data_IF_782315867688
#
_entry.id   IF_782315867688
#
_cell.length_a   1.000
_cell.length_b   1.000
_cell.length_c   1.000
_cell.angle_alpha   90.00
_cell.angle_beta   90.00
_cell.angle_gamma   90.00
#
_symmetry.space_group_name_H-M   'P 1'
#
loop_
_entity.id
_entity.type
_entity.pdbx_description
1 polymer ?
#
# COMPACT_ATOMS: atom_id res chain seq x y z
N UNK A 1 36.67 -14.52 -4.52
CA UNK A 1 37.56 -13.44 -4.05
C UNK A 1 37.19 -11.98 -4.99
N UNK A 2 36.67 -12.52 -6.15
CA UNK A 2 36.51 -11.51 -7.70
C UNK A 2 35.28 -10.81 -7.63
N UNK A 3 34.38 -12.34 -7.27
CA UNK A 3 32.36 -11.20 -6.55
C UNK A 3 32.08 -10.78 -6.21
N UNK A 4 32.93 -10.50 -5.01
CA UNK A 4 32.46 -9.43 -3.85
C UNK A 4 33.12 -7.95 -4.01
N UNK A 5 33.80 -8.01 -4.88
CA UNK A 5 34.31 -6.15 -5.19
C UNK A 5 33.19 -6.06 -6.32
N UNK A 6 32.77 -6.65 -7.34
CA UNK A 6 31.84 -6.63 -8.52
C UNK A 6 30.27 -6.38 -7.81
N UNK A 7 29.91 -6.53 -6.50
CA UNK A 7 28.37 -5.86 -5.89
C UNK A 7 28.89 -4.99 -5.48
N UNK A 8 30.15 -4.43 -4.57
CA UNK A 8 30.70 -3.13 -4.48
C UNK A 8 30.71 -1.94 -5.07
N UNK A 9 31.37 -2.28 -6.25
CA UNK A 9 30.81 -1.19 -7.84
C UNK A 9 29.90 -1.12 -7.94
N UNK A 10 28.59 -1.87 -7.92
CA UNK A 10 27.69 -1.70 -8.68
C UNK A 10 27.01 -0.44 -7.20
N UNK A 11 26.86 -0.86 -6.37
CA UNK A 11 26.23 0.03 -5.17
C UNK A 11 26.71 1.64 -5.31
N UNK A 12 28.17 1.77 -5.86
CA UNK A 12 28.58 3.12 -6.54
C UNK A 12 27.92 3.73 -7.49
N UNK A 13 27.80 2.88 -8.57
CA UNK A 13 27.07 3.58 -9.57
C UNK A 13 25.96 4.41 -9.56
N UNK A 14 25.04 3.22 -8.56
CA UNK A 14 23.80 3.47 -8.67
C UNK A 14 23.69 4.92 -7.76
N UNK A 15 24.43 5.07 -6.58
CA UNK A 15 24.38 6.22 -5.92
C UNK A 15 24.63 7.48 -6.69
N UNK A 16 25.24 7.69 -7.90
CA UNK A 16 25.59 8.99 -8.72
C UNK A 16 24.74 9.13 -9.52
N UNK A 17 24.01 8.61 -10.29
CA UNK A 17 23.13 8.36 -11.04
C UNK A 17 21.49 9.01 -11.00
N UNK A 18 21.45 8.93 -9.60
CA UNK A 18 20.16 9.64 -9.17
C UNK A 18 19.58 11.32 -8.93
N UNK A 19 20.70 12.26 -9.68
CA UNK A 19 20.60 13.20 -9.40
C UNK A 19 20.13 14.15 -10.73
N UNK A 20 19.33 13.41 -11.20
CA UNK A 20 18.73 13.76 -12.58
C UNK A 20 17.46 13.29 -13.25
N UNK A 21 16.37 13.63 -12.65
CA UNK A 21 14.72 13.62 -12.64
C UNK A 21 14.06 14.64 -12.09
N UNK A 22 14.10 15.71 -11.56
CA UNK A 22 12.98 15.75 -10.78
C UNK A 22 11.63 16.37 -11.27
N UNK A 23 10.98 15.53 -11.26
CA UNK A 23 9.58 15.65 -11.47
C UNK A 23 9.01 15.04 -9.88
N UNK A 24 9.06 15.63 -9.17
CA UNK A 24 8.77 15.09 -7.99
C UNK A 24 7.10 15.18 -7.94
N UNK A 25 6.64 14.28 -7.83
CA UNK A 25 5.14 14.09 -7.57
C UNK A 25 5.32 14.74 -6.16
N UNK A 26 4.78 15.29 -5.32
CA UNK A 26 4.38 15.34 -3.99
C UNK A 26 4.01 14.42 -3.23
N UNK A 27 4.61 13.41 -2.65
CA UNK A 27 4.09 12.08 -2.33
C UNK A 27 5.38 10.81 -1.68
N UNK A 28 6.13 10.79 -2.31
CA UNK A 28 6.64 9.64 -2.48
C UNK A 28 8.39 10.16 -2.20
N UNK A 29 8.65 10.75 -1.20
CA UNK A 29 9.52 10.44 -0.43
C UNK A 29 10.13 9.35 0.35
N UNK A 30 11.49 8.57 -0.45
CA UNK A 30 11.67 7.48 0.25
C UNK A 30 11.03 6.22 -0.29
N UNK A 31 10.90 6.27 -1.49
CA UNK A 31 10.11 4.89 -2.04
C UNK A 31 11.78 4.06 -2.17
N UNK A 32 11.99 2.82 -1.56
CA UNK A 32 12.88 2.29 -1.96
C UNK A 32 12.80 1.00 -3.37
N UNK A 33 13.30 1.09 -4.53
CA UNK A 33 12.59 0.86 -5.43
C UNK A 33 13.74 -0.91 -5.75
N UNK A 34 12.67 -1.86 -5.88
CA UNK A 34 13.00 -3.16 -6.07
C UNK A 34 13.43 -3.42 -7.40
N UNK A 35 14.54 -3.14 -8.11
CA UNK A 35 15.38 -3.88 -8.98
C UNK A 35 15.27 -4.93 -9.44
N UNK A 36 15.51 -5.84 -10.40
CA UNK A 36 15.57 -6.99 -10.58
C UNK A 36 16.82 -7.60 -9.99
N UNK A 37 17.75 -7.23 -9.49
CA UNK A 37 19.44 -7.38 -8.94
C UNK A 37 18.88 -7.65 -7.63
N UNK A 38 18.39 -6.41 -7.19
CA UNK A 38 17.97 -6.04 -5.56
C UNK A 38 16.77 -7.20 -5.87
N UNK A 39 16.04 -7.36 -6.24
CA UNK A 39 14.75 -8.78 -5.93
C UNK A 39 15.67 -10.13 -6.06
N UNK A 40 16.34 -10.60 -6.96
CA UNK A 40 17.28 -11.83 -6.83
C UNK A 40 18.35 -11.80 -5.44
N UNK A 41 18.70 -10.98 -5.14
CA UNK A 41 18.81 -10.38 -3.40
C UNK A 41 18.78 -11.02 -2.37
N UNK A 42 17.27 -10.30 -2.33
CA UNK A 42 16.11 -10.45 -1.51
C UNK A 42 15.71 -12.09 -1.80
N UNK A 43 15.36 -12.83 -2.59
CA UNK A 43 15.69 -14.17 -2.84
C UNK A 43 16.31 -15.04 -2.37
N UNK A 44 17.47 -14.72 -2.10
CA UNK A 44 18.74 -15.38 -1.67
C UNK A 44 18.48 -15.58 -0.26
N UNK A 45 18.06 -14.35 0.51
CA UNK A 45 18.15 -13.86 2.02
C UNK A 45 16.87 -14.29 2.65
N UNK A 46 15.55 -14.33 2.07
CA UNK A 46 14.18 -14.55 2.81
C UNK A 46 13.40 -15.52 1.76
N UNK A 47 12.99 -16.10 2.19
CA UNK A 47 11.79 -16.86 2.38
C UNK A 47 10.63 -16.69 1.77
N UNK A 48 9.33 -16.72 1.37
CA UNK A 48 8.24 -16.10 1.47
C UNK A 48 6.94 -17.05 1.19
N UNK A 49 5.82 -17.22 2.37
CA UNK A 49 5.13 -17.78 2.10
C UNK A 49 3.70 -17.09 1.17
N UNK A 50 3.02 -17.48 0.40
CA UNK A 50 2.46 -16.49 0.03
C UNK A 50 0.71 -16.71 0.62
N UNK A 51 0.63 -18.24 1.26
CA UNK A 51 -0.63 -18.50 1.79
C UNK A 51 -0.55 -17.51 3.33
N UNK A 52 0.53 -17.54 3.73
CA UNK A 52 0.63 -17.15 5.24
C UNK A 52 0.84 -14.91 4.80
N UNK A 53 1.62 -14.91 4.07
CA UNK A 53 1.89 -13.54 3.85
C UNK A 53 3.36 -13.27 5.00
N UNK A 54 3.83 -14.62 5.32
CA UNK A 54 4.88 -14.59 6.21
C UNK A 54 6.49 -14.62 5.53
N UNK A 55 7.33 -13.87 6.03
CA UNK A 55 8.95 -13.85 5.73
C UNK A 55 9.49 -14.59 6.96
N UNK A 56 9.98 -15.50 5.92
CA UNK A 56 11.37 -15.97 6.84
C UNK A 56 12.83 -15.97 6.73
N UNK A 57 13.96 -15.83 7.09
CA UNK A 57 15.24 -15.62 7.05
C UNK A 57 15.74 -16.98 6.86
N UNK A 58 16.60 -16.77 5.49
CA UNK A 58 17.10 -18.03 5.01
C UNK A 58 18.99 -18.20 5.19
N UNK A 59 19.20 -17.10 5.76
CA UNK A 59 20.93 -16.68 6.12
C UNK A 59 20.70 -15.99 7.34
N UNK A 60 22.06 -16.46 8.33
CA UNK A 60 21.77 -16.49 9.96
C UNK A 60 22.90 -14.84 9.20
N UNK A 61 22.01 -13.41 9.70
CA UNK A 61 22.29 -11.74 9.26
C UNK A 61 23.85 -11.50 10.52
N UNK A 62 22.85 -11.93 11.50
CA UNK A 62 23.56 -11.69 13.44
C UNK A 62 23.15 -12.44 14.23
N UNK A 63 24.08 -12.54 15.46
CA UNK A 63 23.91 -13.53 16.90
C UNK A 63 22.37 -13.33 16.37
N UNK A 64 21.28 -12.68 16.81
CA UNK A 64 20.17 -12.42 16.75
C UNK A 64 19.49 -13.10 16.19
N UNK A 65 19.25 -13.71 14.22
CA UNK A 65 18.65 -14.20 13.20
C UNK A 65 19.44 -15.13 13.46
N UNK A 66 18.20 -16.12 13.50
CA UNK A 66 18.12 -17.43 13.23
C UNK A 66 17.25 -17.69 11.71
N UNK A 67 18.03 -18.49 11.05
CA UNK A 67 17.95 -19.40 10.10
C UNK A 67 16.35 -19.77 10.02
N UNK A 68 15.11 -19.68 9.32
CA UNK A 68 13.97 -20.17 9.78
C UNK A 68 13.33 -19.54 10.27
N UNK A 69 13.49 -18.32 11.35
CA UNK A 69 13.01 -17.28 11.94
C UNK A 69 11.89 -16.75 11.00
N UNK A 70 10.85 -15.53 11.34
CA UNK A 70 10.36 -15.40 10.98
C UNK A 70 10.70 -13.42 10.85
N UNK A 71 11.13 -13.05 9.62
CA UNK A 71 11.49 -11.73 9.33
C UNK A 71 10.36 -10.51 9.45
N UNK A 72 11.31 -9.55 10.16
CA UNK A 72 10.30 -8.20 10.12
C UNK A 72 9.76 -7.97 11.57
N UNK A 73 9.26 -6.64 11.15
CA UNK A 73 8.64 -6.21 13.06
C UNK A 73 7.69 -4.80 12.27
N UNK A 74 6.73 -4.66 13.39
CA UNK A 74 5.47 -3.86 12.79
C UNK A 74 5.90 -2.77 13.14
N UNK A 75 5.59 -1.34 12.27
CA UNK A 75 5.87 0.35 12.41
C UNK A 75 4.88 0.53 11.28
N UNK A 76 4.02 1.33 12.16
CA UNK A 76 2.88 1.90 11.89
C UNK A 76 1.82 1.18 11.14
N UNK A 77 1.68 0.35 11.69
CA UNK A 77 0.87 -0.99 11.05
C UNK A 77 1.35 -1.99 10.17
N UNK A 78 2.18 -1.92 9.93
CA UNK A 78 2.97 -2.55 8.63
C UNK A 78 4.00 -3.44 8.93
N UNK A 79 4.29 -4.72 8.01
CA UNK A 79 5.66 -5.35 8.62
C UNK A 79 6.32 -4.56 7.74
N UNK A 80 7.54 -4.38 8.54
CA UNK A 80 8.92 -3.63 7.81
C UNK A 80 10.28 -5.06 7.96
N UNK A 81 10.97 -4.98 7.28
CA UNK A 81 12.25 -6.22 6.98
C UNK A 81 13.06 -5.05 7.07
N UNK A 82 14.40 -5.25 7.65
CA UNK A 82 15.23 -4.09 7.53
C UNK A 82 16.72 -5.20 6.83
N UNK A 83 16.78 -4.15 5.51
CA UNK A 83 17.89 -5.10 4.82
C UNK A 83 18.94 -4.30 4.54
N UNK A 84 20.44 -4.57 4.38
CA UNK A 84 21.61 -3.20 4.03
C UNK A 84 21.32 -2.11 4.58
N UNK A 85 20.68 -1.82 5.93
CA UNK A 85 20.17 -0.51 6.43
C UNK A 85 19.47 -0.20 5.72
N UNK A 86 18.42 -0.65 5.27
CA UNK A 86 17.01 0.02 4.63
C UNK A 86 15.92 -1.12 4.85
N UNK A 87 14.80 0.06 5.24
CA UNK A 87 13.42 -0.37 5.90
C UNK A 87 12.57 -0.77 4.47
N UNK A 88 12.21 -1.82 4.59
CA UNK A 88 11.27 -2.13 3.27
C UNK A 88 9.94 -2.94 3.76
N UNK A 89 9.17 -2.23 2.99
CA UNK A 89 7.28 -2.76 3.24
C UNK A 89 7.71 -3.87 2.81
N UNK A 90 7.07 -4.97 4.24
CA UNK A 90 6.74 -6.47 3.57
C UNK A 90 6.02 -6.64 2.25
N UNK A 91 4.71 -6.19 2.37
CA UNK A 91 3.59 -6.07 1.46
C UNK A 91 4.58 -5.83 -0.30
N UNK A 92 5.18 -5.22 -0.32
CA UNK A 92 6.37 -4.66 -1.25
C UNK A 92 6.82 -5.57 -1.90
N UNK A 93 8.01 -6.26 -0.92
CA UNK A 93 8.47 -7.35 -1.24
C UNK A 93 7.47 -8.81 -1.78
N UNK A 94 6.76 -9.19 -1.10
CA UNK A 94 5.56 -9.87 -1.34
C UNK A 94 4.97 -10.09 -2.85
N UNK A 95 4.86 -8.95 -3.21
CA UNK A 95 4.00 -8.66 -4.39
C UNK A 95 4.85 -8.87 -5.32
N UNK A 96 6.27 -7.80 -5.36
CA UNK A 96 7.59 -8.20 -6.12
C UNK A 96 7.91 -9.67 -6.14
N UNK A 97 8.04 -10.57 -5.02
CA UNK A 97 8.22 -12.09 -5.07
C UNK A 97 7.29 -13.25 -6.16
N UNK A 98 6.31 -12.80 -6.12
CA UNK A 98 5.53 -13.24 -6.55
C UNK A 98 5.22 -12.82 -8.09
N UNK A 99 5.47 -11.34 -8.80
CA UNK A 99 5.52 -11.13 -9.92
C UNK A 99 6.57 -10.52 -10.73
N UNK A 100 7.84 -11.12 -10.06
CA UNK A 100 9.29 -10.52 -10.53
C UNK A 100 9.38 -9.44 -10.56
N UNK A 101 8.50 -8.62 -10.93
CA UNK A 101 8.71 -6.90 -10.52
C UNK A 101 8.05 -5.72 -9.41
N UNK A 102 8.17 -5.18 -9.24
CA UNK A 102 7.25 -3.81 -8.91
C UNK A 102 7.59 -3.05 -10.05
N UNK A 103 5.69 -2.37 -10.22
CA UNK A 103 5.13 -1.80 -10.87
C UNK A 103 5.49 -0.27 -11.10
N UNK A 104 6.02 0.60 -12.17
CA UNK A 104 6.32 2.02 -12.01
C UNK A 104 5.36 2.41 -11.86
N UNK A 105 5.10 3.65 -10.69
CA UNK A 105 4.23 4.33 -10.39
C UNK A 105 2.98 4.62 -9.89
N UNK A 106 2.84 2.87 -9.35
CA UNK A 106 2.00 2.15 -8.37
C UNK A 106 2.10 1.73 -7.19
N UNK A 107 1.20 2.13 -6.54
CA UNK A 107 1.05 0.88 -5.22
C UNK A 107 0.84 -0.33 -4.87
N UNK A 108 1.62 -1.36 -4.04
CA UNK A 108 0.56 -2.01 -3.69
C UNK A 108 -0.50 -2.16 -2.59
N UNK A 109 -1.58 -2.20 -2.73
CA UNK A 109 -2.77 -1.80 -1.95
C UNK A 109 -3.24 -3.33 -0.67
N UNK A 110 -3.72 -3.16 0.37
CA UNK A 110 -4.43 -4.49 1.19
C UNK A 110 -5.92 -4.26 0.86
N UNK A 111 -5.85 -5.48 0.54
CA UNK A 111 -7.24 -5.36 -0.32
C UNK A 111 -8.53 -5.52 0.82
N UNK A 112 -8.19 -5.44 2.05
CA UNK A 112 -8.84 -5.85 3.42
C UNK A 112 -8.47 -4.92 3.98
N UNK A 113 -7.35 -3.85 3.77
CA UNK A 113 -7.08 -2.91 4.57
C UNK A 113 -6.16 -2.82 5.84
N UNK A 114 -6.01 -4.20 6.17
CA UNK A 114 -5.10 -4.63 7.21
C UNK A 114 -3.72 -5.11 7.00
N UNK A 115 -2.68 -3.59 7.51
CA UNK A 115 -1.88 -3.40 6.55
C UNK A 115 -0.51 -4.51 6.97
N UNK A 116 -0.71 -5.63 7.89
CA UNK A 116 0.08 -6.49 8.58
C UNK A 116 -0.16 -8.08 7.83
N UNK A 117 -1.21 -8.07 6.83
CA UNK A 117 -1.71 -8.99 6.19
C UNK A 117 -1.00 -9.38 4.35
N UNK A 118 -0.47 -9.66 4.60
CA UNK A 118 0.90 -9.71 3.66
C UNK A 118 0.88 -11.06 2.38
N UNK A 119 -0.38 -11.70 2.49
CA UNK A 119 -0.53 -12.76 1.92
C UNK A 119 -1.57 -12.40 0.78
N UNK A 120 -0.57 -13.18 -0.69
CA UNK A 120 -0.97 -12.36 -1.88
C UNK A 120 -2.11 -12.22 -2.45
N UNK A 121 -3.06 -12.84 -2.35
CA UNK A 121 -4.74 -13.05 -2.54
C UNK A 121 -5.03 -11.89 -2.10
N UNK A 122 -4.70 -11.19 -0.95
CA UNK A 122 -4.89 -9.75 -0.48
C UNK A 122 -4.19 -8.34 -0.97
N UNK A 123 -2.98 -8.81 -1.85
CA UNK A 123 -2.38 -7.86 -2.49
C UNK A 123 -2.77 -7.39 -3.70
N UNK A 124 -2.98 -6.25 -3.99
CA UNK A 124 -3.08 -6.07 -5.59
C UNK A 124 -2.52 -4.41 -6.00
N UNK A 125 -2.24 -4.44 -6.90
CA UNK A 125 -1.20 -3.46 -7.73
C UNK A 125 -2.65 -2.07 -7.84
N UNK A 126 -1.85 -1.02 -7.48
CA UNK A 126 -2.85 0.77 -7.04
C UNK A 126 -2.94 1.56 -8.08
N UNK A 127 -3.22 2.54 -8.49
CA UNK A 127 -2.74 3.53 -8.97
C UNK A 127 -3.18 4.63 -7.64
N UNK A 128 -2.37 5.38 -7.07
CA UNK A 128 -2.43 6.43 -6.37
C UNK A 128 -3.73 6.69 -5.83
N UNK A 129 -4.39 7.01 -7.10
CA UNK A 129 -5.60 7.44 -6.69
C UNK A 129 -6.66 6.32 -6.37
N UNK A 130 -6.81 5.23 -6.99
CA UNK A 130 -7.63 3.58 -6.72
C UNK A 130 -7.33 3.16 -5.52
N UNK A 131 -6.55 3.41 -4.76
CA UNK A 131 -5.84 3.16 -3.43
C UNK A 131 -6.09 4.21 -2.04
N UNK A 132 -6.77 5.03 -2.83
CA UNK A 132 -7.04 6.72 -2.29
C UNK A 132 -8.27 6.30 -1.78
N UNK A 133 -9.03 5.16 -2.65
CA UNK A 133 -10.72 5.15 -2.89
C UNK A 133 -10.52 4.26 -1.60
N UNK A 134 -9.59 3.17 -1.84
CA UNK A 134 -9.64 2.27 -0.42
C UNK A 134 -9.72 2.11 0.88
N UNK A 135 -9.73 3.53 1.18
CA UNK A 135 -9.20 4.36 2.80
C UNK A 135 -10.62 3.98 3.42
N UNK A 136 -10.69 3.48 4.80
CA UNK A 136 -11.30 3.27 5.98
C UNK A 136 -12.22 4.52 5.96
N UNK A 137 -13.45 5.04 6.77
CA UNK A 137 -13.95 6.16 7.26
C UNK A 137 -12.79 6.56 7.86
N UNK A 138 -12.90 8.26 7.73
CA UNK A 138 -11.87 8.75 8.66
C UNK A 138 -12.25 8.80 10.22
N UNK A 139 -11.62 9.34 11.08
CA UNK A 139 -11.65 9.79 12.13
C UNK A 139 -12.40 10.55 12.59
N UNK A 140 -12.49 11.63 11.97
CA UNK A 140 -13.10 13.13 12.23
C UNK A 140 -14.55 12.97 11.38
N UNK A 141 -15.41 11.66 10.94
CA UNK A 141 -16.17 11.82 10.62
C UNK A 141 -17.32 11.46 11.32
N UNK A 142 -18.44 12.50 11.49
CA UNK A 142 -19.79 12.28 12.58
C UNK A 142 -20.84 11.82 12.04
N UNK A 143 -20.56 11.69 10.38
CA UNK A 143 -22.17 11.02 10.04
C UNK A 143 -22.24 9.46 10.52
N UNK A 144 -21.29 8.60 10.82
CA UNK A 144 -20.95 7.10 10.52
C UNK A 144 -21.20 7.08 8.75
N UNK A 145 -21.07 7.89 8.04
CA UNK A 145 -21.17 7.53 6.56
C UNK A 145 -20.24 7.96 5.61
N UNK A 146 -19.36 6.96 4.68
CA UNK A 146 -18.49 7.84 4.02
C UNK A 146 -18.81 9.01 2.91
N UNK A 147 -18.48 10.05 2.94
CA UNK A 147 -19.11 11.03 1.79
C UNK A 147 -20.05 11.70 1.94
N UNK A 148 -21.05 11.12 3.17
CA UNK A 148 -22.15 12.43 3.83
C UNK A 148 -21.74 13.41 5.07
N UNK A 149 -22.68 14.29 4.82
CA UNK A 149 -22.19 15.29 5.50
C UNK A 149 -23.66 15.88 6.53
N UNK A 150 -23.83 16.30 7.20
CA UNK A 150 -25.29 16.86 7.81
C UNK A 150 -24.83 18.49 7.54
N UNK A 151 -26.00 19.18 7.07
CA UNK A 151 -25.89 20.62 7.05
C UNK A 151 -26.96 21.04 8.30
N UNK A 152 -26.52 21.76 9.38
CA UNK A 152 -27.32 22.68 10.02
C UNK A 152 -28.63 23.69 9.31
N UNK A 153 -27.69 24.35 8.60
CA UNK A 153 -29.00 25.81 7.99
C UNK A 153 -29.42 24.80 7.32
N UNK A 154 -29.82 23.84 6.03
CA UNK A 154 -30.49 23.58 5.96
C UNK A 154 -30.60 21.30 6.28
N UNK A 155 -31.40 21.06 6.79
CA UNK A 155 -31.68 20.32 7.81
C UNK A 155 -31.44 18.56 6.99
N UNK A 156 -30.81 18.46 5.87
CA UNK A 156 -30.42 17.62 5.13
C UNK A 156 -28.76 17.03 5.15
N UNK A 157 -29.21 15.42 4.32
CA UNK A 157 -28.00 14.94 4.40
C UNK A 157 -27.48 15.34 2.93
N UNK A 158 -25.90 15.75 2.64
CA UNK A 158 -25.35 16.36 1.43
C UNK A 158 -24.76 14.99 1.74
N UNK A 159 -24.53 14.00 0.36
CA UNK A 159 -23.50 13.02 -0.57
C UNK A 159 -22.01 13.59 -1.46
N UNK A 160 -21.33 13.19 -1.21
CA UNK A 160 -20.62 13.73 -2.00
C UNK A 160 -19.08 12.53 -2.09
N UNK A 161 -18.84 12.78 -3.40
CA UNK A 161 -17.54 11.45 -3.75
C UNK A 161 -16.47 12.82 -4.62
N UNK A 162 -15.49 11.99 -3.95
CA UNK A 162 -14.06 12.78 -5.34
C UNK A 162 -13.31 11.44 -5.44
N UNK A 163 -12.95 11.89 -6.76
CA UNK A 163 -12.00 10.77 -7.44
C UNK A 163 -11.88 11.20 -8.52
N UNK A 164 -9.97 11.20 -8.51
CA UNK A 164 -8.84 11.73 -9.57
C UNK A 164 -9.01 13.43 -9.35
N UNK A 165 -9.05 14.05 -8.35
CA UNK A 165 -9.02 15.39 -8.05
C UNK A 165 -10.88 15.87 -8.46
N UNK A 166 -11.83 15.42 -9.46
CA UNK A 166 -12.93 15.18 -9.50
C UNK A 166 -13.85 15.34 -8.78
N UNK A 167 -14.67 16.34 -8.17
CA UNK A 167 -15.62 16.19 -7.06
C UNK A 167 -17.19 15.88 -7.57
N UNK A 168 -18.11 14.58 -6.93
CA UNK A 168 -19.24 14.54 -7.35
C UNK A 168 -20.33 14.56 -6.37
N UNK A 169 -20.81 15.82 -6.65
CA UNK A 169 -21.82 16.06 -5.95
C UNK A 169 -23.60 15.19 -6.06
N UNK A 170 -23.77 14.33 -5.64
CA UNK A 170 -25.26 13.72 -5.14
C UNK A 170 -26.24 14.15 -4.91
N UNK A 171 -26.35 15.34 -4.19
CA UNK A 171 -27.57 16.10 -3.92
C UNK A 171 -27.50 16.20 -2.49
N UNK A 172 -29.04 16.21 -1.98
CA UNK A 172 -29.18 16.35 -0.65
C UNK A 172 -30.30 15.69 -0.29
N UNK A 173 -30.36 14.82 0.98
CA UNK A 173 -31.17 14.21 0.96
C UNK A 173 -31.62 14.17 2.39
N UNK A 174 -33.03 13.88 2.53
CA UNK A 174 -34.23 14.28 4.47
C UNK A 174 -33.71 13.46 5.36
N UNK A 175 -33.28 11.85 5.06
CA UNK A 175 -32.71 10.94 5.58
C UNK A 175 -31.45 10.70 5.15
N UNK A 176 -30.39 9.99 6.29
CA UNK A 176 -29.29 9.56 6.55
C UNK A 176 -28.74 8.47 5.80
N UNK A 177 -30.22 7.28 5.65
CA UNK A 177 -30.26 6.31 4.78
C UNK A 177 -30.19 6.35 3.59
N UNK A 178 -31.40 7.41 2.93
CA UNK A 178 -31.40 7.74 1.62
C UNK A 178 -29.67 7.85 0.85
N UNK A 179 -29.52 9.19 1.65
CA UNK A 179 -28.24 9.50 1.30
C UNK A 179 -26.56 8.31 1.48
N UNK A 180 -26.73 7.15 2.16
CA UNK A 180 -25.74 5.80 2.16
C UNK A 180 -26.07 5.36 1.11
N UNK A 181 -27.45 5.11 1.33
CA UNK A 181 -27.58 4.29 -0.27
C UNK A 181 -27.35 4.93 -1.35
N UNK A 182 -27.98 6.17 -2.04
CA UNK A 182 -27.47 7.00 -3.51
C UNK A 182 -26.09 7.05 -2.86
N UNK A 183 -25.44 6.96 -2.73
CA UNK A 183 -23.51 7.57 -2.61
C UNK A 183 -22.69 6.05 -2.55
N UNK A 184 -23.61 4.92 -1.74
CA UNK A 184 -23.14 3.45 -2.14
C UNK A 184 -23.30 3.01 -3.46
N UNK A 185 -24.50 2.76 -3.85
CA UNK A 185 -24.84 2.48 -5.69
C UNK A 185 -23.30 3.43 -6.38
N UNK A 186 -23.55 4.77 -6.03
CA UNK A 186 -22.30 5.34 -7.13
C UNK A 186 -21.27 5.25 -6.65
N UNK A 187 -21.17 4.62 -5.33
CA UNK A 187 -19.27 4.75 -4.95
C UNK A 187 -18.97 3.46 -5.91
N UNK A 188 -19.89 2.14 -5.94
CA UNK A 188 -19.68 0.67 -6.50
C UNK A 188 -19.69 0.71 -7.97
N UNK A 189 -20.36 1.70 -8.79
CA UNK A 189 -20.00 2.03 -10.02
C UNK A 189 -18.74 3.02 -10.80
N UNK A 190 -18.73 3.87 -9.18
CA UNK A 190 -17.95 5.01 -9.82
C UNK A 190 -15.79 4.17 -9.46
N UNK A 191 -15.97 3.40 -8.67
CA UNK A 191 -14.23 2.43 -8.01
C UNK A 191 -14.20 1.37 -8.14
N UNK A 192 -15.46 0.59 -8.69
CA UNK A 192 -15.40 -0.71 -9.28
C UNK A 192 -14.76 -1.56 -7.56
N UNK A 193 -13.66 -2.34 -7.88
CA UNK A 193 -13.38 -2.92 -7.27
C UNK A 193 -12.42 -2.71 -6.48
N UNK A 194 -12.46 -1.38 -6.13
CA UNK A 194 -11.78 -0.20 -5.12
C UNK A 194 -12.67 0.25 -4.21
N UNK A 195 -14.28 -0.12 -4.24
CA UNK A 195 -14.80 0.27 -3.80
C UNK A 195 -15.25 -0.18 -2.13
N UNK A 196 -14.80 1.46 -1.37
CA UNK A 196 -14.95 0.74 0.18
C UNK A 196 -16.42 1.75 0.72
N UNK A 197 -17.14 1.42 0.99
CA UNK A 197 -18.06 2.05 2.09
C UNK A 197 -17.54 3.12 3.52
N UNK A 198 -16.31 2.61 4.16
CA UNK A 198 -15.88 3.05 5.14
C UNK A 198 -15.31 1.64 6.30
N UNK A 199 -16.00 0.25 6.09
CA UNK A 199 -15.45 -0.71 6.87
C UNK A 199 -14.94 -1.53 6.09
N UNK A 200 -13.55 -2.33 6.97
CA UNK A 200 -12.75 -2.97 6.27
C UNK A 200 -13.24 -4.40 6.18
N UNK A 201 -13.83 -5.39 5.40
CA UNK A 201 -14.08 -6.53 5.20
C UNK A 201 -13.27 -7.69 6.09
N UNK A 202 -13.28 -7.99 7.39
CA UNK A 202 -12.83 -8.62 8.39
C UNK A 202 -12.30 -9.71 7.86
#
# INVERSE_FOLDING_TARGET
MIVVDIIRLSDRIYSTNNRSNSMATRGCKNRIEISGLFLSRLKEILDYNPDTGVFTWKCSRHNRVKIGSEAGYKHNGYICIEIDGKSLKAHRIAYAFQNGCMPVNMEIDHINGIKSDNRICNLRCASISSNECNKALQKNNTSGVKGVYFREESPNWRAIITKSGKRYHLGYFPSILEAERAISEFRDSLHGEFSNHGEFKK
#
